data_IF_970215933831
#
_entry.id   IF_970215933831
#
_cell.length_a   1.000
_cell.length_b   1.000
_cell.length_c   1.000
_cell.angle_alpha   90.00
_cell.angle_beta   90.00
_cell.angle_gamma   90.00
#
_symmetry.space_group_name_H-M   'P 1'
#
loop_
_entity.id
_entity.type
_entity.pdbx_description
1 polymer ?
#
# COMPACT_ATOMS: atom_id res chain seq x y z
N UNK A 1 49.41 -28.59 -18.02
CA UNK A 1 48.86 -29.50 -18.71
C UNK A 1 48.36 -30.40 -17.66
N UNK A 2 47.39 -31.29 -17.68
CA UNK A 2 46.20 -30.45 -17.67
C UNK A 2 45.20 -31.63 -16.40
N UNK A 3 43.97 -31.07 -15.75
CA UNK A 3 43.25 -31.73 -14.78
C UNK A 3 42.32 -32.16 -15.96
N UNK A 4 41.63 -33.60 -15.76
CA UNK A 4 40.31 -34.14 -16.23
C UNK A 4 38.76 -33.14 -15.78
N UNK A 5 38.26 -32.16 -16.73
CA UNK A 5 36.88 -32.27 -16.04
C UNK A 5 35.98 -33.32 -16.34
N UNK A 6 35.50 -34.11 -15.11
CA UNK A 6 34.36 -34.91 -15.25
C UNK A 6 33.11 -34.11 -15.53
N UNK A 7 32.44 -34.36 -16.75
CA UNK A 7 31.14 -33.85 -17.14
C UNK A 7 30.16 -34.68 -16.01
N UNK A 8 29.80 -33.92 -15.52
CA UNK A 8 28.03 -34.11 -14.52
C UNK A 8 27.02 -34.08 -15.42
N UNK A 9 26.24 -34.78 -15.47
CA UNK A 9 24.98 -35.00 -16.47
C UNK A 9 24.54 -33.65 -16.72
N UNK A 10 23.97 -33.52 -18.14
CA UNK A 10 23.19 -32.37 -18.62
C UNK A 10 21.80 -32.87 -17.89
N UNK A 11 20.76 -32.36 -17.04
CA UNK A 11 19.74 -32.75 -16.57
C UNK A 11 18.76 -32.60 -17.86
N UNK A 12 18.33 -33.59 -18.55
CA UNK A 12 17.55 -33.27 -19.43
C UNK A 12 15.67 -32.41 -19.29
N UNK A 13 15.86 -31.13 -19.18
CA UNK A 13 14.76 -30.69 -19.00
C UNK A 13 13.65 -30.86 -20.18
N UNK A 14 13.96 -31.70 -20.90
CA UNK A 14 12.63 -31.87 -21.98
C UNK A 14 11.26 -32.37 -21.53
N UNK A 15 11.21 -32.75 -20.24
CA UNK A 15 10.43 -33.55 -19.81
C UNK A 15 9.22 -32.65 -18.89
N UNK A 16 9.88 -31.26 -18.51
CA UNK A 16 8.58 -30.58 -17.84
C UNK A 16 7.22 -30.60 -18.72
N UNK A 17 6.38 -30.95 -17.60
CA UNK A 17 4.95 -30.24 -17.96
C UNK A 17 4.79 -28.93 -18.51
N UNK A 18 4.27 -28.17 -19.49
CA UNK A 18 3.83 -27.05 -20.18
C UNK A 18 3.11 -26.40 -18.93
N UNK A 19 3.39 -25.73 -18.13
CA UNK A 19 2.20 -24.94 -17.27
C UNK A 19 1.37 -23.83 -18.33
N UNK A 20 -0.07 -24.11 -17.29
CA UNK A 20 -0.93 -23.66 -18.01
C UNK A 20 -1.31 -22.82 -18.55
N UNK A 21 -1.70 -21.93 -19.61
CA UNK A 21 -1.76 -20.49 -20.22
C UNK A 21 -2.44 -19.74 -19.25
N UNK A 22 -1.94 -18.63 -18.64
CA UNK A 22 -2.41 -17.71 -17.39
C UNK A 22 -3.48 -16.98 -18.36
N UNK A 23 -4.66 -17.01 -18.12
CA UNK A 23 -5.77 -16.11 -18.70
C UNK A 23 -5.41 -14.50 -18.65
N UNK A 24 -5.21 -14.09 -20.27
CA UNK A 24 -4.64 -12.63 -19.91
C UNK A 24 -5.91 -11.72 -19.35
N UNK A 25 -5.78 -10.91 -18.20
CA UNK A 25 -6.27 -10.11 -17.73
C UNK A 25 -6.53 -8.69 -18.90
N UNK A 26 -7.57 -8.71 -19.39
CA UNK A 26 -8.04 -7.55 -20.30
C UNK A 26 -8.02 -6.87 -19.43
N UNK A 27 -6.68 -5.65 -18.90
CA UNK A 27 -7.11 -4.35 -18.79
C UNK A 27 -7.88 -3.29 -19.85
N UNK A 28 -8.57 -3.33 -20.59
CA UNK A 28 -9.75 -2.39 -21.34
C UNK A 28 -10.70 -1.90 -20.23
N UNK A 29 -10.33 -1.39 -19.37
CA UNK A 29 -11.05 -0.20 -18.40
C UNK A 29 -11.20 0.75 -19.03
N UNK A 30 -11.98 0.84 -19.71
CA UNK A 30 -13.01 2.05 -20.58
C UNK A 30 -12.40 3.22 -19.58
N UNK A 31 -11.80 3.92 -20.55
CA UNK A 31 -11.19 5.48 -20.27
C UNK A 31 -12.17 6.90 -19.94
N UNK A 32 -13.11 6.18 -19.09
CA UNK A 32 -13.98 7.47 -18.97
C UNK A 32 -13.52 8.66 -18.19
N UNK A 33 -13.12 9.81 -19.06
CA UNK A 33 -12.97 11.24 -18.65
C UNK A 33 -13.80 11.71 -17.96
N UNK A 34 -14.01 10.96 -16.53
CA UNK A 34 -14.63 11.88 -15.98
C UNK A 34 -13.96 13.16 -15.48
N UNK A 35 -14.71 14.79 -15.34
CA UNK A 35 -13.81 15.70 -14.96
C UNK A 35 -13.04 15.60 -13.32
N UNK A 36 -11.80 15.80 -13.44
CA UNK A 36 -10.80 15.35 -12.55
C UNK A 36 -11.70 16.19 -10.81
N UNK A 37 -12.26 15.60 -10.17
CA UNK A 37 -12.92 15.52 -9.45
C UNK A 37 -11.63 15.53 -8.21
N UNK A 38 -11.23 15.94 -7.60
CA UNK A 38 -10.51 16.59 -6.20
C UNK A 38 -10.94 15.03 -5.21
N UNK A 39 -10.19 14.34 -5.07
CA UNK A 39 -10.49 12.75 -4.70
C UNK A 39 -9.74 13.41 -2.86
N UNK A 40 -10.09 12.86 -2.02
CA UNK A 40 -9.97 13.05 -0.41
C UNK A 40 -10.03 11.29 0.26
N UNK A 41 -8.61 11.26 0.99
CA UNK A 41 -8.35 9.53 1.03
C UNK A 41 -8.07 9.57 2.05
N UNK A 42 -9.22 9.50 3.04
CA UNK A 42 -8.77 9.41 4.91
C UNK A 42 -8.39 8.12 5.16
N UNK A 43 -7.24 8.03 5.56
CA UNK A 43 -6.79 6.67 6.13
C UNK A 43 -6.09 6.71 7.87
N UNK A 44 -7.34 6.13 8.35
CA UNK A 44 -6.74 6.20 10.17
C UNK A 44 -5.47 5.14 10.17
N UNK A 45 -4.69 5.18 11.41
CA UNK A 45 -3.99 4.81 11.97
C UNK A 45 -4.11 3.82 13.02
N UNK A 46 -4.16 2.61 13.24
CA UNK A 46 -4.00 1.92 14.37
C UNK A 46 -3.78 1.78 15.41
N UNK A 47 -3.18 3.22 16.33
CA UNK A 47 -2.76 3.38 17.42
C UNK A 47 -3.51 4.09 17.81
N UNK A 48 -3.65 3.25 19.30
CA UNK A 48 -4.44 3.43 20.31
C UNK A 48 -3.56 3.74 21.52
N UNK A 49 -2.73 3.63 21.46
CA UNK A 49 -1.55 3.75 22.80
C UNK A 49 -0.81 5.17 22.14
N UNK A 50 -0.92 6.05 22.92
CA UNK A 50 0.74 7.26 23.04
C UNK A 50 1.78 7.04 23.06
N UNK A 51 2.34 5.37 23.79
CA UNK A 51 3.41 4.98 23.22
C UNK A 51 3.73 5.12 21.83
N UNK A 52 2.80 4.51 21.13
CA UNK A 52 3.23 4.28 20.04
C UNK A 52 3.55 5.54 19.07
N UNK A 53 3.01 6.33 19.00
CA UNK A 53 3.11 7.69 18.32
C UNK A 53 4.32 7.72 17.89
N UNK A 54 5.33 8.22 18.56
CA UNK A 54 6.84 7.97 18.26
C UNK A 54 7.03 7.82 16.90
N UNK A 55 6.23 6.82 16.54
CA UNK A 55 6.64 5.85 15.10
C UNK A 55 5.59 6.48 13.87
N UNK A 56 4.63 7.42 14.69
CA UNK A 56 4.12 7.78 13.83
C UNK A 56 4.79 9.35 13.33
N UNK A 57 4.52 10.44 11.48
CA UNK A 57 4.73 11.17 10.79
C UNK A 57 4.73 12.56 11.68
N UNK A 58 3.95 12.28 12.89
CA UNK A 58 3.23 13.96 13.71
C UNK A 58 2.89 13.14 15.12
N UNK A 59 4.13 12.79 15.82
CA UNK A 59 4.44 12.52 17.07
C UNK A 59 3.36 13.31 18.13
N UNK A 60 3.46 14.25 18.60
CA UNK A 60 2.99 15.42 19.18
C UNK A 60 1.13 15.42 18.66
N UNK A 61 0.85 15.48 17.77
CA UNK A 61 -0.14 15.18 17.30
C UNK A 61 -0.81 13.79 17.55
N UNK A 62 -0.18 13.17 16.98
CA UNK A 62 -0.95 11.59 17.91
C UNK A 62 -1.52 11.31 19.07
N UNK A 63 -0.29 11.84 20.14
CA UNK A 63 -0.32 11.95 21.39
C UNK A 63 -1.45 13.26 22.07
N UNK A 64 -1.89 14.02 21.17
CA UNK A 64 -3.35 14.88 21.48
C UNK A 64 -4.61 14.27 21.24
N UNK A 65 -4.30 13.47 19.83
CA UNK A 65 -6.12 13.30 19.39
C UNK A 65 -6.21 11.47 20.28
N UNK A 66 -5.28 10.74 20.78
CA UNK A 66 -5.24 9.55 21.77
C UNK A 66 -5.88 9.94 22.95
N UNK A 67 -4.82 11.28 23.47
CA UNK A 67 -5.07 11.76 24.90
C UNK A 67 -6.80 11.94 24.99
N UNK A 68 -7.39 12.37 24.08
CA UNK A 68 -8.78 13.30 23.62
C UNK A 68 -9.43 12.29 23.09
N UNK A 69 -9.85 10.91 23.32
CA UNK A 69 -10.30 9.85 23.14
C UNK A 69 -11.01 10.30 21.18
N UNK A 70 -9.52 10.44 20.87
CA UNK A 70 -10.21 10.32 19.10
C UNK A 70 -8.71 9.69 18.21
N UNK A 71 -9.10 9.42 17.16
CA UNK A 71 -8.24 8.12 16.31
C UNK A 71 -7.29 9.58 15.67
N UNK A 72 -6.07 9.50 15.12
CA UNK A 72 -4.84 9.86 14.22
C UNK A 72 -4.74 9.33 12.86
N UNK A 73 -5.69 10.08 12.04
CA UNK A 73 -5.55 9.90 10.44
C UNK A 73 -4.87 10.61 9.63
N UNK A 74 -4.41 10.52 8.56
CA UNK A 74 -4.23 10.97 7.45
C UNK A 74 -4.92 11.18 6.21
N UNK A 75 -4.75 12.29 6.02
CA UNK A 75 -5.50 12.35 4.82
C UNK A 75 -4.86 13.18 3.68
N UNK A 76 -5.27 12.56 2.50
CA UNK A 76 -4.27 12.33 0.92
C UNK A 76 -5.43 13.60 0.35
N UNK A 77 -5.21 14.59 -0.52
CA UNK A 77 -6.05 15.50 -0.93
C UNK A 77 -5.56 15.48 -2.48
N UNK A 78 -5.89 14.27 -3.71
CA UNK A 78 -5.38 14.48 -4.92
C UNK A 78 -6.42 15.51 -5.73
N UNK A 79 -5.96 16.53 -5.96
CA UNK A 79 -6.34 17.39 -6.89
C UNK A 79 -5.87 17.28 -8.36
N UNK A 80 -6.68 17.82 -9.41
CA UNK A 80 -5.93 17.63 -10.95
C UNK A 80 -5.10 18.89 -11.22
N UNK A 81 -3.93 18.16 -11.56
CA UNK A 81 -2.92 19.01 -11.92
C UNK A 81 -1.98 19.44 -10.53
N UNK A 82 -1.72 18.78 -9.79
CA UNK A 82 -0.83 19.40 -8.45
C UNK A 82 -0.47 17.98 -8.03
N UNK A 83 0.20 18.44 -7.43
CA UNK A 83 0.88 17.08 -6.38
C UNK A 83 0.21 16.76 -5.33
N UNK A 84 0.01 15.37 -4.69
CA UNK A 84 -1.13 14.83 -3.76
C UNK A 84 -0.22 15.84 -2.62
N UNK A 85 -1.00 16.25 -2.03
CA UNK A 85 -1.17 16.63 -0.36
C UNK A 85 -1.72 15.88 0.47
N UNK A 86 -0.46 15.85 2.10
CA UNK A 86 -0.82 15.25 2.83
C UNK A 86 -0.80 15.81 4.07
N UNK A 87 -1.83 15.77 4.94
CA UNK A 87 -1.81 16.07 6.51
C UNK A 87 -2.81 15.21 7.19
N UNK A 88 -2.46 15.71 8.37
CA UNK A 88 -2.15 14.78 9.77
C UNK A 88 -3.18 15.92 10.61
N UNK A 89 -4.39 14.94 11.01
CA UNK A 89 -5.63 15.42 11.95
C UNK A 89 -6.41 14.61 13.20
N UNK A 90 -6.82 15.13 14.06
CA UNK A 90 -7.39 14.07 15.06
C UNK A 90 -8.96 14.26 14.29
N UNK A 91 -9.42 12.71 14.09
CA UNK A 91 -11.20 12.70 14.00
C UNK A 91 -11.57 12.01 14.92
N UNK A 92 -12.88 12.13 15.45
CA UNK A 92 -13.64 11.06 16.15
C UNK A 92 -14.07 9.63 15.61
N UNK A 93 -13.76 8.53 16.34
CA UNK A 93 -13.68 7.39 15.96
C UNK A 93 -14.96 6.88 15.29
N UNK A 94 -15.10 6.76 13.87
CA UNK A 94 -16.13 5.95 13.04
C UNK A 94 -15.87 4.90 13.10
N UNK A 95 -17.03 3.37 13.52
CA UNK A 95 -17.36 2.47 13.62
C UNK A 95 -16.92 1.68 12.22
N UNK A 96 -16.10 0.73 12.29
CA UNK A 96 -14.65 0.70 12.38
C UNK A 96 -13.76 -0.33 11.12
N UNK A 97 -13.05 0.04 10.69
CA UNK A 97 -12.04 -0.47 9.77
C UNK A 97 -11.82 -1.93 10.20
N UNK A 98 -12.46 -2.79 10.78
CA UNK A 98 -11.96 -4.37 10.77
C UNK A 98 -12.83 -4.63 9.79
N UNK A 99 -12.17 -5.05 9.06
CA UNK A 99 -12.56 -6.34 7.96
C UNK A 99 -11.93 -7.02 8.48
#
# INVERSE_FOLDING_TARGET
MALPFTTAGAEDFSSLPQMPETPALDFSEDLHTTPARTKTIVQAYEIWDTQYCELTPMPFLCKKCISSNQQFVRIIEIAPNSAPMRHYECRPFEQPYLY
#
